data_IF_151375582329
#
_entry.id   IF_151375582329
#
_cell.length_a   1.000
_cell.length_b   1.000
_cell.length_c   1.000
_cell.angle_alpha   90.00
_cell.angle_beta   90.00
_cell.angle_gamma   90.00
#
_symmetry.space_group_name_H-M   'P 1'
#
loop_
_entity.id
_entity.type
_entity.pdbx_description
1 polymer ?
#
# COMPACT_ATOMS: atom_id res chain seq x y z
N UNK A 1 -12.19 -18.63 17.76
CA UNK A 1 -12.52 -18.97 16.56
C UNK A 1 -13.42 -18.07 16.16
N UNK A 2 -13.47 -17.75 14.88
CA UNK A 2 -14.30 -16.16 14.52
C UNK A 2 -15.52 -16.66 14.00
N UNK A 3 -17.07 -16.52 14.00
CA UNK A 3 -18.30 -17.09 13.58
C UNK A 3 -17.88 -16.40 11.99
N UNK A 4 -18.29 -17.39 10.88
CA UNK A 4 -17.78 -17.43 9.60
C UNK A 4 -19.14 -16.53 8.43
N UNK A 5 -19.88 -16.07 9.48
CA UNK A 5 -20.97 -15.40 9.14
C UNK A 5 -20.56 -13.25 9.13
N UNK A 6 -19.34 -13.38 10.22
CA UNK A 6 -18.75 -11.69 10.11
C UNK A 6 -17.31 -11.82 9.35
N UNK A 7 -16.84 -12.98 9.26
CA UNK A 7 -16.14 -12.89 7.47
C UNK A 7 -16.63 -12.39 6.39
N UNK A 8 -18.45 -13.26 6.23
CA UNK A 8 -18.32 -12.47 4.96
C UNK A 8 -18.58 -11.30 4.23
N UNK A 9 -18.59 -10.33 5.57
CA UNK A 9 -18.89 -8.74 5.61
C UNK A 9 -17.62 -8.35 4.98
N UNK A 10 -16.49 -8.87 5.40
CA UNK A 10 -15.11 -8.36 4.60
C UNK A 10 -14.71 -9.61 3.23
N UNK A 11 -14.07 -8.73 2.72
CA UNK A 11 -13.23 -8.97 0.91
C UNK A 11 -11.99 -9.67 1.38
N UNK A 12 -11.08 -10.51 0.46
CA UNK A 12 -10.37 -11.21 0.89
C UNK A 12 -9.37 -10.31 1.69
N UNK A 13 -9.02 -8.86 1.14
CA UNK A 13 -8.07 -7.79 1.23
C UNK A 13 -8.48 -7.01 2.81
N UNK A 14 -9.71 -7.06 3.20
CA UNK A 14 -9.86 -6.07 4.55
C UNK A 14 -9.90 -7.76 5.20
N UNK A 15 -9.83 -8.73 5.23
CA UNK A 15 -9.23 -9.68 6.01
C UNK A 15 -8.17 -10.00 6.78
N UNK A 16 -7.26 -9.63 5.43
CA UNK A 16 -5.68 -9.87 5.51
C UNK A 16 -5.04 -8.70 6.18
N UNK A 17 -5.86 -7.27 6.18
CA UNK A 17 -5.99 -6.35 7.10
C UNK A 17 -6.19 -6.50 8.20
N UNK A 18 -7.20 -6.88 8.23
CA UNK A 18 -7.56 -7.11 9.71
C UNK A 18 -6.54 -8.19 10.97
N UNK A 19 -5.89 -9.18 9.77
CA UNK A 19 -4.98 -9.65 10.83
C UNK A 19 -3.91 -9.78 10.70
N UNK A 20 -3.27 -8.80 9.46
CA UNK A 20 -2.08 -8.22 9.90
C UNK A 20 -1.45 -7.26 10.57
N UNK A 21 -2.73 -6.12 10.80
CA UNK A 21 -2.66 -5.07 11.76
C UNK A 21 -2.40 -3.89 10.34
N UNK A 22 -2.55 -3.39 10.31
CA UNK A 22 -1.90 -1.57 9.47
C UNK A 22 -0.35 -1.41 9.92
N UNK A 23 0.64 -2.09 9.56
CA UNK A 23 1.80 -1.94 9.19
C UNK A 23 2.20 -0.54 9.12
N UNK A 24 2.00 0.80 9.79
CA UNK A 24 2.66 1.73 8.90
C UNK A 24 3.87 2.03 8.12
N UNK A 25 3.43 2.48 6.86
CA UNK A 25 4.74 2.42 5.38
C UNK A 25 5.24 3.67 5.71
N UNK A 26 6.83 2.96 5.53
CA UNK A 26 7.59 4.40 5.72
C UNK A 26 7.46 4.88 4.40
N UNK A 27 7.00 6.01 3.57
CA UNK A 27 7.20 6.26 2.24
C UNK A 27 8.50 6.78 2.13
N UNK A 28 9.56 7.42 2.47
CA UNK A 28 10.66 7.82 2.26
C UNK A 28 11.53 6.72 2.16
N UNK A 29 11.13 5.51 3.20
CA UNK A 29 12.05 4.07 2.59
C UNK A 29 11.19 3.54 1.24
N UNK A 30 10.44 3.62 0.98
CA UNK A 30 9.56 2.88 -0.48
C UNK A 30 9.93 4.23 -1.38
N UNK A 31 10.07 5.75 -1.36
CA UNK A 31 10.43 6.09 -2.56
C UNK A 31 11.96 5.99 -3.16
N UNK A 32 12.98 6.07 -1.81
CA UNK A 32 14.43 5.44 -2.06
C UNK A 32 14.38 4.11 -3.11
N UNK A 33 13.78 3.37 -1.87
CA UNK A 33 13.82 1.81 -2.94
C UNK A 33 12.80 2.11 -4.37
N UNK A 34 12.64 2.85 -4.82
CA UNK A 34 11.82 2.37 -6.19
C UNK A 34 12.95 3.12 -6.86
N UNK A 35 13.07 1.79 -8.33
CA UNK A 35 13.57 2.31 -9.21
C UNK A 35 12.66 2.31 -10.37
N UNK A 36 13.38 3.84 -11.58
CA UNK A 36 12.64 3.84 -12.25
C UNK A 36 12.73 3.40 -13.67
N UNK A 37 11.83 2.87 -14.40
CA UNK A 37 12.03 2.30 -15.67
C UNK A 37 11.92 3.30 -16.52
N UNK A 38 12.87 3.80 -17.76
CA UNK A 38 11.74 4.76 -18.39
C UNK A 38 11.57 6.42 -18.17
N UNK A 39 11.86 6.58 -16.54
CA UNK A 39 11.66 7.74 -16.09
C UNK A 39 12.78 8.23 -15.18
N UNK A 40 12.95 9.76 -14.89
CA UNK A 40 13.80 9.86 -13.69
C UNK A 40 12.97 10.48 -12.61
N UNK A 41 13.70 10.06 -11.01
CA UNK A 41 13.24 10.74 -10.02
C UNK A 41 12.53 12.22 -10.25
N UNK A 42 13.10 13.09 -11.13
CA UNK A 42 12.99 14.77 -10.86
C UNK A 42 11.84 14.62 -12.38
N UNK A 43 11.24 13.21 -13.18
CA UNK A 43 9.99 13.57 -13.98
C UNK A 43 8.72 14.08 -13.18
N UNK A 44 8.39 15.03 -13.65
CA UNK A 44 6.63 15.23 -13.02
C UNK A 44 5.51 14.53 -12.62
N UNK A 45 5.74 13.09 -13.33
CA UNK A 45 5.06 12.21 -13.24
C UNK A 45 5.09 11.62 -12.22
N UNK A 46 6.87 11.66 -11.68
CA UNK A 46 6.99 10.66 -10.35
C UNK A 46 7.19 11.94 -9.33
N UNK A 47 7.24 13.10 -9.19
CA UNK A 47 7.11 13.87 -8.33
C UNK A 47 5.72 14.28 -7.87
N UNK A 48 4.65 14.12 -8.93
CA UNK A 48 3.55 13.79 -8.72
C UNK A 48 2.46 12.60 -8.24
N UNK A 49 2.85 11.71 -8.36
CA UNK A 49 2.96 10.11 -8.08
C UNK A 49 3.24 9.73 -6.44
N UNK A 50 4.34 10.44 -6.34
CA UNK A 50 4.65 10.91 -4.51
C UNK A 50 3.97 12.12 -3.65
N UNK A 51 4.06 12.98 -4.30
CA UNK A 51 3.01 13.80 -3.52
C UNK A 51 1.47 13.25 -3.27
N UNK A 52 1.38 12.44 -4.44
CA UNK A 52 0.02 11.99 -4.17
C UNK A 52 -0.32 10.94 -2.96
N UNK A 53 0.86 10.12 -3.06
CA UNK A 53 1.50 8.85 -2.19
C UNK A 53 1.38 9.36 -0.20
N UNK A 54 1.96 10.56 -0.26
CA UNK A 54 2.02 10.92 0.50
C UNK A 54 0.71 12.15 1.64
N UNK A 55 -0.06 12.43 0.10
CA UNK A 55 -1.45 13.03 0.81
C UNK A 55 -2.62 11.55 1.02
N UNK A 56 -2.77 10.50 0.77
CA UNK A 56 -3.50 9.65 0.59
C UNK A 56 -3.75 8.83 2.27
N UNK A 57 -4.75 8.39 2.73
CA UNK A 57 -4.32 7.41 4.15
C UNK A 57 -3.71 6.33 3.92
N UNK A 58 -3.21 6.03 4.94
CA UNK A 58 -2.27 4.78 5.37
C UNK A 58 -2.99 3.29 4.97
N UNK A 59 -4.41 3.44 4.96
CA UNK A 59 -5.67 2.46 3.97
C UNK A 59 -4.87 2.27 2.80
N UNK A 60 -5.44 3.62 2.33
CA UNK A 60 -5.29 3.88 0.73
C UNK A 60 -4.00 3.17 0.32
N UNK A 61 -2.59 4.02 0.80
CA UNK A 61 -1.33 3.08 1.36
C UNK A 61 -1.08 1.56 0.70
N UNK A 62 -1.92 1.31 1.76
CA UNK A 62 -1.57 -0.36 2.01
C UNK A 62 -2.51 -0.89 1.18
N UNK A 63 -3.42 -0.33 0.72
CA UNK A 63 -4.31 -0.81 -0.92
C UNK A 63 -3.57 -0.81 -2.44
N UNK A 64 -2.48 0.56 -2.21
CA UNK A 64 -1.42 0.82 -3.44
C UNK A 64 -0.19 -0.37 -3.23
N UNK A 65 -0.05 -0.70 -2.21
CA UNK A 65 1.67 -1.36 -2.11
C UNK A 65 0.79 -2.57 -2.40
N UNK A 66 -0.76 -3.49 -2.19
CA UNK A 66 -1.21 -4.42 -2.02
C UNK A 66 -1.52 -4.89 -4.14
N UNK A 67 -1.42 -3.48 -4.53
CA UNK A 67 -2.10 -3.99 -5.95
C UNK A 67 -0.44 -3.84 -6.82
N UNK A 68 0.66 -2.97 -6.46
CA UNK A 68 1.84 -3.11 -7.21
C UNK A 68 2.82 -4.65 -6.55
N UNK A 69 2.34 -4.96 -5.21
CA UNK A 69 3.46 -6.20 -5.35
C UNK A 69 2.52 -7.27 -4.89
N UNK A 70 1.22 -7.78 -5.00
CA UNK A 70 0.69 -8.74 -4.83
C UNK A 70 0.10 -8.69 -3.32
N UNK A 71 0.74 -8.02 -2.15
CA UNK A 71 0.60 -8.18 -0.71
C UNK A 71 0.49 -6.46 0.22
N UNK A 72 -0.08 -6.58 1.04
CA UNK A 72 -0.28 -5.48 1.37
C UNK A 72 0.74 -5.69 2.40
N UNK A 73 2.07 -6.71 2.88
CA UNK A 73 3.21 -6.64 3.52
C UNK A 73 4.10 -6.21 3.56
N UNK A 74 5.02 -5.37 4.07
CA UNK A 74 5.74 -5.29 3.98
C UNK A 74 7.28 -6.14 4.32
N UNK A 75 8.07 -6.52 3.50
CA UNK A 75 9.19 -7.61 3.88
C UNK A 75 9.34 -7.07 5.39
#
# INVERSE_FOLDING_TARGET
VVPQQWTQIFDERELELLLCGISKIDILDWERNTIYKNYTETAKQIQWFWQFVREITDEQRARLLQFVTGTCRVP
#
